data_IF_238744746405
#
_entry.id   IF_238744746405
#
_cell.length_a   1.000
_cell.length_b   1.000
_cell.length_c   1.000
_cell.angle_alpha   90.00
_cell.angle_beta   90.00
_cell.angle_gamma   90.00
#
_symmetry.space_group_name_H-M   'P 1'
#
loop_
_entity.id
_entity.type
_entity.pdbx_description
1 polymer ?
#
# COMPACT_ATOMS: atom_id res chain seq x y z
N UNK A 1 3.77 -26.56 4.61
CA UNK A 1 4.35 -25.36 4.96
C UNK A 1 4.69 -25.27 6.38
N UNK A 2 5.76 -24.65 7.00
CA UNK A 2 5.81 -24.85 8.82
C UNK A 2 4.78 -23.71 9.30
N UNK A 3 3.88 -24.20 10.19
CA UNK A 3 3.11 -23.48 10.61
C UNK A 3 3.62 -21.54 11.02
N UNK A 4 2.66 -21.05 11.05
CA UNK A 4 3.20 -19.26 11.10
C UNK A 4 3.52 -19.12 12.52
N UNK A 5 3.51 -20.02 13.58
CA UNK A 5 3.58 -19.33 14.42
C UNK A 5 4.95 -19.84 14.81
N UNK A 6 5.49 -20.86 14.02
CA UNK A 6 6.96 -21.48 14.26
C UNK A 6 7.67 -20.04 13.89
N UNK A 7 7.69 -19.03 13.44
CA UNK A 7 8.08 -17.88 13.36
C UNK A 7 8.37 -17.49 14.69
N UNK A 8 6.98 -17.17 15.34
CA UNK A 8 7.60 -16.65 16.55
C UNK A 8 8.19 -17.17 17.67
N UNK A 9 8.49 -18.62 17.41
CA UNK A 9 9.56 -19.28 17.93
C UNK A 9 11.10 -19.19 17.71
N UNK A 10 11.05 -18.93 16.38
CA UNK A 10 12.63 -18.58 16.18
C UNK A 10 12.83 -17.36 16.16
N UNK A 11 12.24 -16.95 15.70
CA UNK A 11 12.51 -15.19 15.50
C UNK A 11 12.02 -13.84 17.00
N UNK A 12 10.67 -14.90 17.79
CA UNK A 12 10.60 -14.04 18.59
C UNK A 12 9.35 -12.95 17.84
N UNK A 13 8.86 -12.43 19.54
CA UNK A 13 7.90 -11.27 19.14
C UNK A 13 7.81 -10.31 19.62
N UNK A 14 7.05 -8.98 19.24
CA UNK A 14 6.06 -9.24 18.08
C UNK A 14 7.18 -9.21 17.11
N UNK A 15 6.74 -9.52 15.48
CA UNK A 15 7.16 -9.33 14.52
C UNK A 15 6.05 -9.23 13.46
N UNK A 16 6.39 -8.79 12.54
CA UNK A 16 5.00 -9.06 11.03
C UNK A 16 5.90 -10.07 10.24
N UNK A 17 5.28 -10.95 9.53
CA UNK A 17 5.58 -11.87 8.96
C UNK A 17 4.90 -11.38 7.32
N UNK A 18 5.58 -11.35 6.66
CA UNK A 18 4.81 -11.11 4.87
C UNK A 18 5.79 -12.41 4.04
N UNK A 19 4.40 -13.21 3.76
CA UNK A 19 4.29 -14.27 2.47
C UNK A 19 4.53 -14.22 1.40
N UNK A 20 5.92 -14.19 0.79
CA UNK A 20 6.49 -13.75 -0.37
C UNK A 20 5.41 -15.16 -1.51
N UNK A 21 5.15 -16.34 -0.74
CA UNK A 21 4.72 -17.31 -1.78
C UNK A 21 2.81 -17.05 -1.70
N UNK A 22 2.95 -16.70 -1.14
CA UNK A 22 0.89 -16.43 -0.75
C UNK A 22 0.58 -14.96 -1.90
N UNK A 23 1.93 -13.92 -1.73
CA UNK A 23 1.64 -12.51 -2.68
C UNK A 23 1.95 -13.22 -4.18
N UNK A 24 2.85 -14.14 -4.75
CA UNK A 24 2.99 -14.41 -5.81
C UNK A 24 1.61 -15.53 -6.49
N UNK A 25 1.16 -15.84 -5.67
CA UNK A 25 -0.14 -16.61 -6.03
C UNK A 25 -1.15 -15.66 -6.23
N UNK A 26 -1.19 -14.84 -5.05
CA UNK A 26 -2.32 -13.69 -5.46
C UNK A 26 -2.24 -12.77 -6.71
N UNK A 27 -0.53 -12.25 -6.60
CA UNK A 27 -0.42 -11.16 -8.05
C UNK A 27 -0.73 -12.28 -8.99
N UNK A 28 -0.44 -13.87 -9.42
CA UNK A 28 -0.63 -15.04 -10.71
C UNK A 28 -2.17 -14.21 -10.85
N UNK A 29 -3.18 -14.85 -9.99
CA UNK A 29 -4.61 -15.18 -10.57
C UNK A 29 -5.10 -13.60 -10.37
N UNK A 30 -4.48 -11.91 -10.21
CA UNK A 30 -4.84 -11.18 -10.23
C UNK A 30 -4.50 -10.60 -12.26
N UNK A 31 -3.41 -11.55 -12.53
CA UNK A 31 -2.85 -11.16 -13.70
C UNK A 31 -3.45 -12.13 -14.64
N UNK A 32 -4.17 -13.22 -14.61
CA UNK A 32 -5.16 -14.07 -15.21
C UNK A 32 -6.22 -13.71 -15.00
N UNK A 33 -6.64 -12.96 -14.22
CA UNK A 33 -8.02 -11.75 -14.50
C UNK A 33 -8.18 -10.45 -15.20
N UNK A 34 -6.75 -10.08 -15.04
CA UNK A 34 -7.27 -8.58 -16.52
C UNK A 34 -6.24 -8.95 -17.27
N UNK A 35 -7.08 -8.23 -18.41
CA UNK A 35 -5.92 -8.37 -19.75
C UNK A 35 -4.37 -7.97 -19.75
N UNK A 36 -4.16 -8.95 -20.76
CA UNK A 36 -2.70 -9.23 -20.81
C UNK A 36 -1.89 -7.67 -21.21
N UNK A 37 -2.69 -6.60 -22.26
CA UNK A 37 -2.36 -5.42 -22.34
C UNK A 37 -2.04 -4.08 -21.35
N UNK A 38 -2.96 -4.61 -20.16
CA UNK A 38 -3.51 -3.94 -18.97
C UNK A 38 -1.94 -3.83 -18.23
N UNK A 39 -1.31 -3.15 -17.65
CA UNK A 39 -0.35 -3.13 -17.08
C UNK A 39 -0.44 -2.54 -15.42
N UNK A 40 0.59 -3.33 -14.86
CA UNK A 40 0.10 -3.47 -13.30
C UNK A 40 1.65 -2.92 -12.72
N UNK A 41 0.77 -1.72 -12.11
CA UNK A 41 1.96 -0.57 -10.89
C UNK A 41 1.60 -0.78 -9.44
N UNK A 42 2.74 -0.96 -8.80
CA UNK A 42 2.38 -1.18 -7.04
C UNK A 42 3.25 -0.17 -6.51
N UNK A 43 2.05 0.29 -5.91
CA UNK A 43 2.13 1.54 -4.74
C UNK A 43 2.85 0.62 -3.61
N UNK A 44 4.30 1.50 -3.63
CA UNK A 44 5.41 0.70 -2.20
C UNK A 44 4.96 1.01 -1.14
N UNK A 45 4.34 2.59 -0.81
CA UNK A 45 3.54 2.91 0.31
C UNK A 45 2.80 1.80 1.02
N UNK A 46 2.12 1.29 0.21
CA UNK A 46 1.51 -0.07 1.21
C UNK A 46 2.19 -1.12 2.11
N UNK A 47 3.44 -1.80 1.31
CA UNK A 47 4.76 -2.00 1.79
C UNK A 47 5.95 -2.60 1.34
N UNK A 48 6.81 -1.57 1.56
CA UNK A 48 8.12 -1.25 1.02
C UNK A 48 9.10 -2.43 1.10
N UNK A 49 8.42 -3.77 2.12
CA UNK A 49 9.57 -4.53 2.21
C UNK A 49 8.79 -5.65 1.16
N UNK A 50 7.85 -5.60 0.66
CA UNK A 50 7.41 -6.23 -0.70
C UNK A 50 8.17 -5.93 -1.89
N UNK A 51 8.86 -5.09 -2.08
CA UNK A 51 9.41 -4.72 -3.02
C UNK A 51 10.32 -5.64 -4.09
N UNK A 52 11.15 -6.33 -3.68
CA UNK A 52 12.07 -7.74 -4.22
C UNK A 52 10.94 -8.51 -4.73
N UNK A 53 9.49 -9.37 -4.54
CA UNK A 53 9.10 -9.93 -4.61
C UNK A 53 8.40 -8.83 -5.98
N UNK A 54 7.78 -7.93 -5.46
CA UNK A 54 7.21 -7.41 -6.81
C UNK A 54 7.47 -6.98 -7.79
N UNK A 55 8.59 -6.53 -7.87
CA UNK A 55 9.43 -6.42 -9.00
C UNK A 55 9.80 -7.17 -10.21
N UNK A 56 9.15 -8.17 -9.72
CA UNK A 56 9.07 -9.66 -10.49
C UNK A 56 7.78 -9.74 -11.06
N UNK A 57 7.01 -9.15 -10.46
CA UNK A 57 4.99 -9.45 -10.94
C UNK A 57 4.67 -8.00 -11.42
N UNK A 58 4.78 -7.09 -11.61
CA UNK A 58 4.69 -5.87 -11.89
C UNK A 58 5.80 -4.90 -12.91
N UNK A 59 4.74 -4.42 -13.73
CA UNK A 59 5.74 -3.52 -14.73
C UNK A 59 6.24 -1.90 -13.87
N UNK A 60 5.82 -1.94 -13.16
CA UNK A 60 6.32 -0.11 -12.51
C UNK A 60 5.75 0.01 -11.03
N UNK A 61 6.50 0.59 -10.21
CA UNK A 61 6.58 0.67 -9.19
C UNK A 61 5.98 2.44 -8.44
N UNK A 62 5.30 2.63 -8.24
CA UNK A 62 4.94 4.12 -7.35
C UNK A 62 5.64 4.58 -6.87
N UNK A 63 6.52 5.37 -6.56
CA UNK A 63 6.98 6.10 -5.45
C UNK A 63 6.41 7.32 -5.20
N UNK A 64 6.32 7.65 -3.74
CA UNK A 64 5.38 9.04 -3.14
C UNK A 64 6.37 9.97 -2.46
N UNK A 65 7.91 9.63 -1.98
CA UNK A 65 8.44 10.42 -1.54
C UNK A 65 9.94 10.03 -1.75
N UNK A 66 10.96 11.19 -1.64
CA UNK A 66 12.30 10.98 -1.33
C UNK A 66 12.83 9.62 -0.85
N UNK A 67 12.32 9.40 0.32
CA UNK A 67 12.68 8.15 1.12
C UNK A 67 12.50 6.73 0.37
N UNK A 68 10.98 6.60 -0.17
CA UNK A 68 10.56 5.31 -0.81
C UNK A 68 11.81 5.35 -2.06
N UNK A 69 12.19 6.60 -2.90
CA UNK A 69 12.98 6.71 -3.74
C UNK A 69 14.36 5.45 -2.94
N UNK A 70 14.85 6.02 -2.01
CA UNK A 70 16.09 6.14 -1.78
C UNK A 70 15.96 4.26 -1.24
N UNK A 71 15.05 3.80 -0.51
CA UNK A 71 14.67 2.20 -0.56
C UNK A 71 14.40 1.94 -1.90
N UNK A 72 14.14 2.32 -3.01
CA UNK A 72 14.12 1.72 -4.18
C UNK A 72 15.45 1.24 -4.62
N UNK A 73 16.63 2.64 -4.83
CA UNK A 73 17.84 2.53 -4.82
C UNK A 73 18.62 1.74 -4.25
N UNK A 74 18.58 1.17 -2.64
CA UNK A 74 19.02 0.42 -1.86
C UNK A 74 18.69 -0.89 -2.24
N UNK A 75 17.62 -1.29 -2.94
CA UNK A 75 16.99 -2.01 -3.11
C UNK A 75 17.57 -2.79 -4.77
N UNK A 76 17.87 -1.92 -5.32
CA UNK A 76 18.57 -2.20 -7.04
C UNK A 76 17.09 -2.00 -7.59
N UNK A 77 16.20 -1.57 -7.47
CA UNK A 77 15.83 -1.80 -8.49
C UNK A 77 15.96 -0.48 -9.73
N UNK A 78 15.41 -0.65 -10.78
CA UNK A 78 15.55 0.20 -12.32
C UNK A 78 14.67 1.36 -12.28
N UNK A 79 15.70 2.24 -12.28
CA UNK A 79 14.72 3.80 -12.38
C UNK A 79 14.22 3.43 -13.62
N UNK A 80 13.90 3.42 -14.33
CA UNK A 80 12.87 2.91 -15.08
C UNK A 80 11.74 1.81 -14.90
N UNK A 81 11.99 1.54 -13.69
CA UNK A 81 10.47 0.68 -13.30
C UNK A 81 9.67 1.60 -12.40
N UNK A 82 10.29 2.76 -11.82
CA UNK A 82 9.74 4.40 -11.00
C UNK A 82 8.96 4.53 -11.79
N UNK A 83 7.71 5.27 -11.31
CA UNK A 83 7.12 6.55 -11.34
C UNK A 83 7.13 7.35 -10.20
N UNK A 84 7.81 8.19 -10.48
CA UNK A 84 7.83 9.60 -8.96
C UNK A 84 6.39 10.14 -8.84
N UNK A 85 5.74 9.93 -8.29
CA UNK A 85 4.55 10.49 -7.59
C UNK A 85 4.66 11.31 -6.47
N UNK A 86 3.51 11.48 -5.45
CA UNK A 86 3.50 12.36 -4.76
C UNK A 86 3.32 13.60 -4.71
N UNK A 87 2.62 13.96 -3.51
CA UNK A 87 1.79 15.64 -3.86
C UNK A 87 2.71 16.37 -3.29
N UNK A 88 3.56 16.00 -2.46
CA UNK A 88 5.29 17.04 -2.34
C UNK A 88 5.90 16.78 -2.93
N UNK A 89 6.53 17.69 -4.13
CA UNK A 89 7.88 17.64 -4.77
C UNK A 89 8.12 18.63 -4.40
N UNK A 90 9.64 19.04 -4.46
CA UNK A 90 10.57 20.07 -4.10
C UNK A 90 11.18 19.76 -4.97
N UNK A 91 12.43 21.38 -5.64
CA UNK A 91 13.15 21.22 -6.75
C UNK A 91 14.06 20.25 -6.25
N UNK A 92 15.00 19.84 -5.21
CA UNK A 92 15.34 19.01 -4.84
C UNK A 92 15.25 17.72 -5.16
N UNK A 93 14.20 17.12 -4.50
CA UNK A 93 13.22 15.85 -5.12
C UNK A 93 13.62 15.62 -6.25
N UNK A 94 12.93 16.43 -6.84
CA UNK A 94 13.08 16.09 -8.81
C UNK A 94 14.43 15.98 -9.20
N UNK A 95 14.87 17.16 -8.68
CA UNK A 95 16.29 16.78 -9.73
C UNK A 95 17.21 15.42 -9.02
N UNK A 96 17.28 15.46 -7.99
CA UNK A 96 17.71 13.99 -7.21
C UNK A 96 17.00 12.73 -7.83
N UNK A 97 15.65 12.86 -8.44
CA UNK A 97 15.28 11.86 -8.95
C UNK A 97 15.92 11.11 -10.33
N UNK A 98 15.41 12.56 -10.90
CA UNK A 98 16.43 12.66 -12.03
C UNK A 98 17.42 12.01 -12.39
N UNK A 99 18.32 12.48 -11.16
CA UNK A 99 20.04 12.24 -11.50
C UNK A 99 20.20 10.70 -11.02
N UNK A 100 19.51 10.18 -9.98
CA UNK A 100 18.95 8.73 -9.92
C UNK A 100 18.39 7.90 -11.28
N UNK A 101 17.90 8.81 -12.57
CA UNK A 101 18.02 7.91 -13.59
C UNK A 101 16.46 7.65 -14.12
N UNK A 102 15.47 7.85 -13.09
CA UNK A 102 14.16 8.19 -13.04
C UNK A 102 13.52 9.00 -14.02
N UNK A 103 12.89 8.53 -15.20
CA UNK A 103 12.49 9.58 -16.20
C UNK A 103 10.95 9.71 -16.23
N UNK A 104 10.18 9.25 -15.26
CA UNK A 104 8.99 9.39 -15.25
C UNK A 104 7.98 10.26 -13.83
N UNK A 105 7.23 10.72 -14.16
CA UNK A 105 6.96 11.55 -12.91
C UNK A 105 5.25 11.81 -13.26
N UNK A 106 4.36 12.03 -12.17
CA UNK A 106 3.40 12.42 -12.11
C UNK A 106 3.04 13.89 -11.35
N UNK A 107 2.61 14.79 -12.43
CA UNK A 107 2.29 16.40 -12.02
C UNK A 107 0.67 16.32 -10.95
N UNK A 108 0.67 16.88 -9.48
CA UNK A 108 -0.34 17.03 -9.20
C UNK A 108 -0.47 19.00 -9.13
N UNK A 109 -0.04 19.46 -10.06
CA UNK A 109 0.27 20.81 -10.28
C UNK A 109 0.69 21.39 -10.86
N UNK A 110 0.27 22.69 -11.22
CA UNK A 110 0.88 23.62 -12.32
C UNK A 110 2.48 24.22 -11.82
N UNK A 111 2.92 23.99 -10.32
CA UNK A 111 4.00 23.65 -9.73
C UNK A 111 4.98 22.47 -9.87
N UNK A 112 4.61 21.44 -10.55
CA UNK A 112 5.29 19.94 -10.74
C UNK A 112 5.51 20.37 -11.67
N UNK A 113 4.77 20.87 -12.69
CA UNK A 113 5.09 21.11 -14.39
C UNK A 113 6.38 21.46 -14.17
N UNK A 114 6.33 22.94 -13.88
CA UNK A 114 7.77 24.04 -13.89
C UNK A 114 8.59 22.70 -13.51
N UNK A 115 8.62 22.39 -12.12
CA UNK A 115 9.67 21.99 -11.55
C UNK A 115 10.45 21.08 -12.23
N UNK A 116 9.71 19.86 -12.86
CA UNK A 116 10.27 19.29 -13.71
C UNK A 116 10.89 19.17 -15.33
N UNK A 117 10.23 20.12 -15.68
CA UNK A 117 10.70 20.76 -17.17
C UNK A 117 11.60 21.97 -16.33
N UNK A 118 12.05 22.45 -15.94
CA UNK A 118 13.18 23.42 -15.33
C UNK A 118 14.14 21.58 -15.32
N UNK A 119 14.43 21.21 -14.66
CA UNK A 119 15.04 20.13 -14.14
C UNK A 119 15.39 19.29 -15.01
N UNK A 120 14.52 18.78 -15.95
CA UNK A 120 15.12 18.06 -17.07
C UNK A 120 15.58 19.06 -18.64
N UNK A 121 15.51 20.09 -18.56
CA UNK A 121 15.90 20.69 -19.45
C UNK A 121 17.60 21.32 -18.88
N UNK A 122 17.20 21.13 -17.95
CA UNK A 122 18.73 21.29 -17.38
C UNK A 122 20.22 20.62 -17.09
N UNK A 123 19.28 19.30 -17.36
CA UNK A 123 19.98 17.89 -18.16
C UNK A 123 20.14 17.67 -19.50
N UNK A 124 19.48 18.52 -20.31
CA UNK A 124 19.25 18.42 -22.11
C UNK A 124 18.34 17.00 -22.16
N UNK A 125 17.33 16.45 -21.78
CA UNK A 125 16.62 15.89 -21.79
C UNK A 125 15.19 16.06 -21.68
N UNK A 126 14.24 15.34 -22.02
CA UNK A 126 12.50 15.76 -21.87
C UNK A 126 12.07 14.29 -21.09
N UNK A 127 11.46 14.61 -20.12
CA UNK A 127 10.62 13.67 -19.45
C UNK A 127 9.50 13.47 -19.46
N UNK A 128 9.27 12.32 -19.55
CA UNK A 128 7.50 11.46 -19.86
C UNK A 128 6.61 11.88 -18.75
N UNK A 129 5.55 12.77 -18.61
CA UNK A 129 4.61 12.88 -17.24
C UNK A 129 3.14 12.61 -17.54
N UNK A 130 3.06 12.55 -16.28
CA UNK A 130 1.28 12.08 -16.22
C UNK A 130 0.51 13.48 -15.75
N UNK A 131 -0.35 14.09 -16.06
CA UNK A 131 -1.12 14.89 -15.17
C UNK A 131 -2.28 14.16 -14.42
N UNK A 132 -2.01 14.78 -12.55
CA UNK A 132 -2.97 13.61 -12.23
C UNK A 132 -4.37 14.63 -11.97
N UNK A 133 -5.24 14.19 -12.15
CA UNK A 133 -6.69 15.04 -12.58
C UNK A 133 -7.20 14.67 -11.20
N UNK A 134 -7.87 16.09 -10.26
CA UNK A 134 -8.35 15.77 -9.16
C UNK A 134 -9.38 14.82 -8.98
N UNK A 135 -10.10 13.85 -8.03
CA UNK A 135 -11.25 13.73 -7.68
C UNK A 135 -12.20 14.29 -6.35
N UNK A 136 -11.32 15.79 -6.16
CA UNK A 136 -12.58 16.77 -5.50
C UNK A 136 -11.62 16.75 -3.79
N UNK A 137 -10.32 16.08 -4.00
CA UNK A 137 -9.51 16.20 -2.69
C UNK A 137 -8.07 17.16 -2.73
N UNK A 138 -7.74 16.93 -1.94
CA UNK A 138 -6.03 17.46 -1.91
C UNK A 138 -4.97 17.17 -3.25
N UNK A 139 -5.36 16.18 -4.06
CA UNK A 139 -4.69 15.56 -4.53
C UNK A 139 -4.76 15.95 -6.57
N UNK A 140 -3.81 15.89 -6.96
CA UNK A 140 -4.54 16.24 -8.58
C UNK A 140 -5.23 17.93 -8.33
N UNK A 141 -4.58 18.18 -10.10
CA UNK A 141 -5.53 19.53 -10.53
C UNK A 141 -6.76 19.83 -10.66
N UNK A 142 -7.30 20.75 -11.26
CA UNK A 142 -8.67 20.60 -11.92
C UNK A 142 -8.99 20.85 -12.67
N UNK A 143 -10.11 20.64 -13.55
CA UNK A 143 -9.99 20.50 -15.24
C UNK A 143 -9.56 21.50 -15.77
N UNK A 144 -9.48 22.91 -15.63
CA UNK A 144 -9.03 24.22 -15.61
C UNK A 144 -7.46 24.09 -15.40
N UNK A 145 -6.87 23.82 -14.44
CA UNK A 145 -5.24 23.68 -14.49
C UNK A 145 -5.03 22.49 -15.28
N UNK A 146 -5.58 21.85 -15.60
CA UNK A 146 -5.24 20.10 -16.58
C UNK A 146 -4.81 20.95 -17.74
N UNK A 147 -5.85 21.24 -18.10
CA UNK A 147 -5.99 21.67 -20.07
C UNK A 147 -4.90 22.56 -20.15
N UNK A 148 -5.08 23.57 -18.70
CA UNK A 148 -4.30 25.06 -19.44
C UNK A 148 -3.08 24.41 -19.17
N UNK A 149 -2.12 23.22 -18.54
CA UNK A 149 -1.12 22.27 -19.05
C UNK A 149 -0.73 21.85 -20.51
N UNK A 150 -1.74 21.79 -20.77
CA UNK A 150 -2.17 21.05 -21.72
C UNK A 150 -1.76 21.97 -23.04
N UNK A 151 -2.57 22.95 -23.02
CA UNK A 151 -2.27 24.43 -24.01
C UNK A 151 -1.43 24.52 -24.19
N UNK A 152 -0.42 24.78 -22.62
CA UNK A 152 0.90 25.35 -23.00
C UNK A 152 2.00 24.97 -22.70
N UNK A 153 1.67 23.27 -23.46
CA UNK A 153 2.84 21.84 -23.22
C UNK A 153 3.91 22.77 -24.10
N UNK A 154 3.96 24.09 -24.93
CA UNK A 154 4.79 23.97 -26.30
C UNK A 154 6.06 24.96 -25.12
N UNK A 155 5.66 25.47 -23.83
CA UNK A 155 6.31 26.26 -23.52
C UNK A 155 6.96 25.84 -22.19
N UNK A 156 6.91 24.63 -22.10
CA UNK A 156 7.26 23.37 -21.33
C UNK A 156 8.56 22.59 -21.82
N UNK A 157 9.16 22.74 -22.74
CA UNK A 157 10.07 21.57 -23.96
C UNK A 157 11.10 20.66 -22.79
N UNK A 158 10.85 20.42 -21.43
CA UNK A 158 11.37 19.35 -20.96
C UNK A 158 10.33 18.85 -20.44
N UNK A 159 9.35 18.60 -20.76
CA UNK A 159 8.54 17.49 -20.27
C UNK A 159 7.23 17.25 -21.61
N UNK A 160 6.87 15.79 -21.66
CA UNK A 160 6.01 15.42 -22.40
C UNK A 160 5.17 14.58 -22.11
N UNK A 161 3.83 15.22 -21.92
CA UNK A 161 2.44 14.94 -21.41
C UNK A 161 2.28 13.63 -21.66
N UNK A 162 1.90 12.62 -21.63
CA UNK A 162 1.76 11.73 -21.82
C UNK A 162 0.33 10.91 -21.72
N UNK A 163 -0.37 11.43 -20.64
CA UNK A 163 -1.59 11.11 -20.42
C UNK A 163 -2.25 11.78 -18.93
N UNK A 164 -2.91 11.45 -18.42
CA UNK A 164 -3.49 11.30 -16.85
C UNK A 164 -2.85 10.11 -16.52
N UNK A 165 -3.03 10.33 -14.74
CA UNK A 165 -3.10 9.68 -13.37
C UNK A 165 -4.73 10.18 -12.85
N UNK A 166 -5.36 9.10 -12.75
CA UNK A 166 -6.43 9.29 -11.79
C UNK A 166 -6.77 8.44 -10.41
N UNK A 167 -7.02 8.79 -9.21
CA UNK A 167 -7.32 7.91 -8.28
C UNK A 167 -8.37 8.50 -7.20
N UNK A 168 -8.81 8.22 -6.93
CA UNK A 168 -10.62 8.94 -5.75
C UNK A 168 -10.73 8.48 -4.79
N UNK A 169 -10.24 7.34 -4.10
CA UNK A 169 -9.98 6.80 -3.26
C UNK A 169 -9.52 5.48 -2.76
N UNK A 170 -9.88 4.62 -1.18
CA UNK A 170 -9.63 3.45 -1.64
C UNK A 170 -10.84 2.75 -0.82
N UNK A 171 -10.35 1.51 -0.76
CA UNK A 171 -11.72 -0.03 0.16
C UNK A 171 -13.02 0.47 -0.32
N UNK A 172 -13.51 0.70 -1.50
CA UNK A 172 -14.72 0.92 -2.30
C UNK A 172 -15.31 -0.48 -2.82
N UNK A 173 -16.11 -0.74 -1.48
CA UNK A 173 -16.91 -1.82 -1.64
C UNK A 173 -18.12 -2.15 -2.93
N UNK A 174 -18.47 -1.04 -3.59
CA UNK A 174 -19.66 -0.47 -5.04
C UNK A 174 -18.82 0.02 -5.56
N UNK A 175 -18.86 -1.24 -6.98
CA UNK A 175 -18.00 -0.61 -8.12
C UNK A 175 -18.27 0.38 -9.28
N UNK A 176 -19.96 1.08 -8.98
CA UNK A 176 -20.61 2.04 -9.53
C UNK A 176 -20.01 3.51 -9.71
N UNK A 177 -18.98 3.63 -9.05
CA UNK A 177 -18.38 4.90 -8.62
C UNK A 177 -16.79 4.27 -9.62
N UNK A 178 -16.15 3.33 -9.57
CA UNK A 178 -15.34 3.23 -10.79
C UNK A 178 -15.78 3.16 -11.96
N UNK A 179 -16.90 2.59 -12.29
CA UNK A 179 -17.19 2.28 -13.73
C UNK A 179 -17.86 3.98 -14.55
N UNK A 180 -17.70 4.21 -13.79
CA UNK A 180 -18.27 6.05 -14.10
C UNK A 180 -16.96 6.78 -13.95
N UNK A 181 -15.82 6.32 -13.74
CA UNK A 181 -15.09 7.09 -13.68
C UNK A 181 -14.05 6.17 -15.08
N UNK A 182 -14.23 5.35 -15.34
CA UNK A 182 -13.73 4.26 -16.27
C UNK A 182 -14.46 5.09 -17.60
N UNK A 183 -16.01 5.32 -17.80
CA UNK A 183 -16.28 5.63 -18.63
C UNK A 183 -16.06 7.38 -18.62
N UNK A 184 -15.95 8.38 -17.73
CA UNK A 184 -15.25 9.53 -18.13
C UNK A 184 -13.52 9.59 -18.59
N UNK A 185 -12.47 8.60 -18.27
CA UNK A 185 -11.43 8.42 -18.33
C UNK A 185 -11.78 7.66 -20.18
N UNK A 186 -12.59 7.23 -20.53
CA UNK A 186 -12.86 6.85 -21.94
C UNK A 186 -12.98 7.79 -22.85
N UNK A 187 -13.85 8.59 -22.06
CA UNK A 187 -14.19 10.09 -22.67
C UNK A 187 -12.80 11.25 -23.25
N UNK A 188 -12.12 10.81 -21.89
CA UNK A 188 -10.93 11.88 -21.93
C UNK A 188 -10.09 11.52 -22.72
N UNK A 189 -9.63 10.23 -22.38
CA UNK A 189 -8.50 9.27 -23.86
C UNK A 189 -8.85 10.17 -25.23
N UNK A 190 -10.12 9.45 -25.38
CA UNK A 190 -10.75 10.16 -26.79
C UNK A 190 -10.26 11.66 -27.29
N UNK A 191 -10.95 12.58 -26.27
CA UNK A 191 -10.60 13.91 -26.33
C UNK A 191 -9.49 14.55 -26.68
N UNK A 192 -8.21 13.55 -25.99
CA UNK A 192 -6.50 13.90 -26.10
C UNK A 192 -6.36 13.69 -27.24
N UNK A 193 -6.70 12.80 -28.05
CA UNK A 193 -6.30 12.37 -28.92
C UNK A 193 -7.01 13.24 -29.94
N UNK A 194 -8.15 13.77 -30.04
CA UNK A 194 -8.61 14.13 -31.05
C UNK A 194 -8.42 16.25 -31.09
N UNK A 195 -8.59 16.68 -29.68
CA UNK A 195 -8.12 18.09 -29.71
C UNK A 195 -6.33 18.43 -29.64
N UNK A 196 -5.95 17.27 -28.90
CA UNK A 196 -4.50 17.84 -28.68
C UNK A 196 -3.23 16.92 -29.35
N UNK A 197 -3.74 16.04 -30.19
CA UNK A 197 -3.30 15.25 -31.64
C UNK A 197 -2.15 14.24 -30.43
N UNK A 198 -2.81 13.07 -29.30
CA UNK A 198 -1.64 12.57 -28.18
C UNK A 198 -2.15 10.97 -29.46
N UNK A 199 -1.03 10.39 -30.20
CA UNK A 199 -1.23 9.50 -30.68
C UNK A 199 -1.59 8.63 -29.94
N UNK A 200 -0.71 8.37 -28.74
CA UNK A 200 -1.16 7.60 -27.84
C UNK A 200 -1.15 8.16 -26.54
N UNK A 201 -2.63 7.82 -25.49
CA UNK A 201 -2.59 8.52 -24.59
C UNK A 201 -2.68 7.19 -23.18
N UNK A 202 -1.99 7.68 -22.16
CA UNK A 202 -1.65 6.50 -21.33
C UNK A 202 -2.34 7.12 -19.94
N UNK A 203 -3.01 6.00 -19.11
CA UNK A 203 -3.84 6.17 -18.24
C UNK A 203 -3.39 5.37 -17.65
N UNK A 204 -2.91 6.23 -15.95
CA UNK A 204 -2.65 5.44 -14.70
C UNK A 204 -3.91 5.47 -13.77
N UNK A 205 -4.72 4.38 -13.79
CA UNK A 205 -5.63 4.37 -12.78
C UNK A 205 -5.41 3.92 -11.52
N UNK A 206 -5.85 4.16 -10.26
CA UNK A 206 -6.10 3.69 -9.32
C UNK A 206 -7.42 3.07 -8.85
N UNK A 207 -8.60 2.15 -9.04
CA UNK A 207 -9.18 1.48 -8.74
C UNK A 207 -9.82 2.01 -7.55
N UNK A 208 -8.57 1.58 -6.35
CA UNK A 208 -9.35 1.68 -4.92
C UNK A 208 -10.00 0.54 -4.37
N UNK A 209 -9.55 -0.49 -5.19
CA UNK A 209 -10.82 -2.17 -4.82
C UNK A 209 -10.59 -2.36 -3.17
N UNK A 210 -11.95 -2.85 -3.22
CA UNK A 210 -11.78 -3.46 -1.62
C UNK A 210 -11.58 -4.37 -1.43
N UNK A 211 -10.92 -4.63 -0.18
CA UNK A 211 -10.51 -5.97 0.62
C UNK A 211 -11.11 -6.33 2.06
N UNK A 212 -11.40 -7.11 2.02
CA UNK A 212 -12.36 -7.28 3.72
C UNK A 212 -11.00 -7.62 4.79
N UNK A 213 -11.07 -7.36 5.72
CA UNK A 213 -9.85 -7.19 7.37
C UNK A 213 -10.78 -7.89 7.89
N UNK A 214 -12.18 -7.70 8.54
CA UNK A 214 -12.45 -7.98 10.03
C UNK A 214 -13.37 -9.08 9.45
N UNK A 215 -13.80 -10.05 10.77
CA UNK A 215 -14.40 -11.44 10.55
C UNK A 215 -15.92 -11.28 10.45
N UNK A 216 -16.33 -10.23 10.53
CA UNK A 216 -18.09 -10.14 9.83
C UNK A 216 -17.88 -10.02 8.29
N UNK A 217 -16.63 -9.69 7.48
CA UNK A 217 -16.77 -9.43 6.04
C UNK A 217 -16.57 -11.01 5.58
N UNK A 218 -17.17 -10.90 4.41
CA UNK A 218 -17.57 -12.20 3.26
C UNK A 218 -15.30 -12.20 2.57
N UNK A 219 -14.93 -12.89 3.10
CA UNK A 219 -13.43 -13.65 2.62
C UNK A 219 -13.29 -14.30 1.76
N UNK A 220 -14.74 -15.21 1.34
CA UNK A 220 -14.69 -16.24 0.33
C UNK A 220 -14.31 -16.20 -1.19
N UNK A 221 -13.98 -14.89 -1.43
CA UNK A 221 -13.61 -14.50 -2.84
C UNK A 221 -13.29 -13.32 -2.73
N UNK A 222 -11.86 -12.95 -2.03
CA UNK A 222 -11.07 -11.72 -2.19
C UNK A 222 -10.91 -10.99 -3.46
N UNK A 223 -10.92 -11.90 -4.11
CA UNK A 223 -10.47 -11.11 -6.15
C UNK A 223 -11.70 -10.90 -6.75
N UNK A 224 -12.98 -11.14 -6.20
CA UNK A 224 -14.31 -10.62 -7.04
C UNK A 224 -14.03 -9.44 -7.14
N UNK A 225 -13.95 -7.99 -6.90
CA UNK A 225 -13.72 -6.86 -6.89
C UNK A 225 -13.16 -6.66 -8.41
N UNK A 226 -11.75 -7.59 -8.07
CA UNK A 226 -11.36 -7.14 -9.78
C UNK A 226 -11.93 -7.58 -11.05
N UNK A 227 -12.10 -9.16 -10.67
CA UNK A 227 -13.14 -10.06 -11.70
C UNK A 227 -13.82 -8.91 -12.40
N UNK A 228 -15.21 -8.32 -11.15
CA UNK A 228 -16.49 -7.73 -11.99
C UNK A 228 -15.90 -6.56 -12.76
N UNK A 229 -14.60 -5.76 -12.56
CA UNK A 229 -14.38 -4.60 -12.93
C UNK A 229 -13.75 -4.89 -14.01
N UNK A 230 -13.19 -6.07 -14.16
CA UNK A 230 -12.36 -6.34 -15.46
C UNK A 230 -13.01 -6.36 -16.65
N UNK A 231 -13.59 -6.29 -17.12
CA UNK A 231 -14.36 -5.87 -18.39
C UNK A 231 -14.70 -4.34 -18.68
N UNK A 232 -14.87 -3.43 -17.81
CA UNK A 232 -14.79 -2.20 -18.04
C UNK A 232 -12.93 -1.56 -17.91
N UNK A 233 -12.26 -2.25 -17.50
CA UNK A 233 -10.93 -2.14 -17.49
C UNK A 233 -10.47 -2.29 -18.92
N UNK A 234 -10.82 -3.19 -19.36
CA UNK A 234 -10.78 -3.90 -21.05
C UNK A 234 -11.55 -2.90 -22.07
N UNK A 235 -12.76 -2.02 -21.91
CA UNK A 235 -12.94 -1.09 -22.56
C UNK A 235 -12.00 -0.12 -22.30
N UNK A 236 -11.88 0.58 -21.16
CA UNK A 236 -10.90 1.28 -21.25
C UNK A 236 -9.57 1.23 -21.95
N UNK A 237 -9.45 0.32 -21.58
CA UNK A 237 -7.43 -0.33 -22.40
C UNK A 237 -7.67 -0.01 -24.09
N UNK A 238 -9.06 -0.60 -24.61
CA UNK A 238 -9.48 -0.18 -25.88
C UNK A 238 -9.11 1.42 -26.53
N UNK A 239 -8.85 2.13 -25.13
CA UNK A 239 -8.96 3.94 -25.47
C UNK A 239 -7.74 4.41 -25.70
N UNK A 240 -6.79 3.42 -24.54
CA UNK A 240 -5.30 3.90 -24.14
C UNK A 240 -4.45 2.88 -23.68
N UNK A 241 -3.16 2.94 -23.64
CA UNK A 241 -2.11 2.52 -22.69
C UNK A 241 -2.60 2.13 -21.38
N UNK A 242 -3.24 1.23 -20.77
CA UNK A 242 -4.06 1.46 -19.41
C UNK A 242 -3.19 1.08 -18.49
N UNK A 243 -2.52 1.51 -17.38
CA UNK A 243 -1.94 1.13 -16.43
C UNK A 243 -2.96 1.23 -15.31
N UNK A 244 -2.92 -0.30 -14.08
CA UNK A 244 -4.16 -0.26 -12.89
C UNK A 244 -2.96 -0.24 -11.68
N UNK A 245 -3.13 0.87 -10.90
CA UNK A 245 -1.97 0.94 -9.95
C UNK A 245 -2.63 0.88 -8.12
N UNK A 246 -2.37 -0.31 -7.83
CA UNK A 246 -2.65 -1.21 -6.06
C UNK A 246 -1.81 -0.67 -5.37
N UNK A 247 -1.80 -1.33 -4.54
CA UNK A 247 -1.13 -1.34 -3.42
C UNK A 247 -1.65 -2.14 -2.11
N UNK A 248 -2.91 -1.74 -1.71
CA UNK A 248 -3.48 -2.63 -0.16
C UNK A 248 -3.62 -3.87 -0.99
N UNK A 249 -4.71 -3.91 -2.40
CA UNK A 249 -5.38 -4.92 -2.96
C UNK A 249 -4.46 -6.42 -3.19
N UNK A 250 -3.29 -5.67 -3.58
CA UNK A 250 -2.29 -7.02 -3.84
C UNK A 250 -1.51 -7.48 -2.61
N UNK A 251 -1.55 -6.47 -1.62
CA UNK A 251 -0.77 -6.87 -0.41
C UNK A 251 -1.50 -7.43 1.00
N UNK A 252 -2.27 -7.12 1.28
CA UNK A 252 -2.99 -7.18 2.40
C UNK A 252 -3.09 -8.88 2.83
N UNK A 253 -3.30 -9.31 1.92
CA UNK A 253 -3.69 -11.31 2.45
C UNK A 253 -1.79 -11.62 2.35
N UNK A 254 -1.63 -11.20 2.43
CA UNK A 254 0.13 -11.88 2.69
C UNK A 254 0.76 -11.76 3.80
N UNK A 255 0.63 -10.40 4.55
CA UNK A 255 0.85 -10.37 5.84
C UNK A 255 -0.10 -10.78 6.85
N UNK A 256 0.49 -11.25 8.67
CA UNK A 256 0.47 -11.66 9.56
C UNK A 256 1.16 -10.76 10.59
N UNK A 257 0.89 -10.86 11.45
CA UNK A 257 1.83 -10.00 12.69
C UNK A 257 1.39 -10.60 13.89
N UNK A 258 2.43 -11.23 14.41
CA UNK A 258 2.50 -11.92 15.59
C UNK A 258 2.82 -11.19 17.18
N UNK A 259 2.45 -11.70 18.19
CA UNK A 259 2.54 -11.01 18.98
C UNK A 259 1.88 -11.84 20.42
N UNK A 260 2.62 -11.98 21.59
CA UNK A 260 2.79 -12.51 22.82
C UNK A 260 1.74 -12.30 23.48
N UNK A 261 1.18 -12.96 24.36
CA UNK A 261 -0.15 -12.57 25.35
C UNK A 261 0.76 -12.45 26.69
N UNK A 262 1.61 -11.40 27.06
CA UNK A 262 2.51 -11.24 28.46
C UNK A 262 1.53 -11.15 30.09
N UNK A 263 0.27 -11.22 29.93
CA UNK A 263 -0.15 -10.80 31.12
C UNK A 263 -1.96 -11.39 30.80
N UNK A 264 -2.48 -11.58 31.56
CA UNK A 264 -4.05 -12.24 31.65
C UNK A 264 -4.27 -11.71 33.23
N UNK A 265 -5.94 -10.93 32.85
CA UNK A 265 -5.95 -10.50 34.53
C UNK A 265 -8.20 -9.78 34.31
N UNK A 266 -8.88 -9.84 35.02
CA UNK A 266 -9.83 -9.91 34.90
C UNK A 266 -10.15 -8.39 35.52
N UNK A 267 -10.88 -7.52 35.57
CA UNK A 267 -11.32 -6.12 35.77
C UNK A 267 -12.69 -5.71 35.36
N UNK A 268 -13.21 -5.53 36.65
CA UNK A 268 -15.04 -4.67 36.56
C UNK A 268 -15.25 -6.44 35.56
N UNK A 269 -15.39 -7.35 35.93
CA UNK A 269 -15.89 -8.76 35.15
C UNK A 269 -15.39 -8.53 33.56
N UNK A 270 -14.62 -7.63 33.13
CA UNK A 270 -13.77 -7.87 31.94
C UNK A 270 -12.64 -8.82 31.59
N UNK A 271 -12.15 -9.74 30.63
CA UNK A 271 -10.98 -10.16 30.72
C UNK A 271 -10.14 -9.47 29.68
N UNK A 272 -9.05 -9.00 30.15
CA UNK A 272 -7.82 -8.56 29.32
C UNK A 272 -6.97 -9.76 29.23
N UNK A 273 -6.50 -9.41 27.73
CA UNK A 273 -4.98 -9.92 27.65
C UNK A 273 -4.20 -8.57 27.01
N UNK A 274 -2.78 -8.30 27.72
CA UNK A 274 -1.80 -7.76 27.02
C UNK A 274 -0.95 -8.39 26.60
N UNK A 275 -0.94 -7.85 25.44
CA UNK A 275 0.49 -8.21 24.45
C UNK A 275 1.42 -7.58 24.00
N UNK A 276 2.60 -8.04 24.00
CA UNK A 276 3.94 -7.28 23.64
C UNK A 276 4.30 -6.43 22.78
N UNK A 277 3.23 -6.37 21.47
CA UNK A 277 2.62 -5.51 20.59
C UNK A 277 1.82 -4.25 21.47
N UNK A 278 1.42 -3.69 19.83
CA UNK A 278 -0.15 -2.59 20.56
C UNK A 278 -0.29 -1.99 19.23
N UNK A 279 -0.86 -0.76 19.06
CA UNK A 279 -1.20 0.15 18.25
C UNK A 279 -0.45 0.56 17.09
N UNK A 280 0.62 0.87 18.05
CA UNK A 280 2.19 1.47 17.18
C UNK A 280 2.77 0.68 16.12
N UNK A 281 2.45 -0.94 16.13
CA UNK A 281 2.40 -2.09 15.07
C UNK A 281 1.42 -2.29 14.41
N UNK A 282 0.05 -2.59 15.23
CA UNK A 282 -1.33 -3.00 14.63
C UNK A 282 -2.42 -1.90 14.23
N UNK A 283 -2.20 -1.94 12.53
CA UNK A 283 -3.09 -0.33 12.10
C UNK A 283 -3.59 -1.28 10.67
N UNK A 284 -4.69 -1.57 10.26
CA UNK A 284 -5.62 -1.71 9.41
C UNK A 284 -5.81 -0.30 8.02
N UNK A 285 -6.89 0.17 8.99
CA UNK A 285 -7.43 1.70 8.08
C UNK A 285 -6.92 2.97 8.78
N UNK A 286 -5.30 3.09 9.05
CA UNK A 286 -5.05 4.48 9.97
C UNK A 286 -5.67 4.63 11.23
N UNK A 287 -5.74 3.84 11.34
CA UNK A 287 -6.65 4.28 13.22
C UNK A 287 -7.91 3.28 13.15
N UNK A 288 -8.19 3.54 14.85
CA UNK A 288 -9.70 3.29 15.26
C UNK A 288 -10.13 2.01 15.41
N UNK A 289 -9.25 0.65 15.68
CA UNK A 289 -9.59 -0.46 15.39
C UNK A 289 -10.27 -1.18 16.41
N UNK A 290 -10.37 -0.53 17.23
CA UNK A 290 -11.26 -1.18 18.72
C UNK A 290 -12.81 -1.91 18.54
N UNK A 291 -13.33 -1.64 17.73
CA UNK A 291 -15.15 -1.26 17.18
C UNK A 291 -14.80 -2.82 16.27
N UNK A 292 -13.45 -2.86 15.47
CA UNK A 292 -13.68 -3.96 14.45
C UNK A 292 -12.92 -5.21 14.88
N UNK A 293 -13.10 -6.47 14.50
CA UNK A 293 -12.44 -7.59 15.22
C UNK A 293 -11.75 -8.36 13.64
N UNK A 294 -10.39 -8.26 13.57
CA UNK A 294 -10.01 -8.58 12.30
C UNK A 294 -9.65 -9.94 12.34
N UNK A 295 -9.58 -11.23 11.83
CA UNK A 295 -9.30 -12.05 11.82
C UNK A 295 -7.90 -12.63 12.83
N UNK A 296 -7.65 -13.09 13.56
CA UNK A 296 -7.16 -13.11 14.71
C UNK A 296 -7.04 -14.74 15.30
N UNK A 297 -5.73 -15.70 14.88
CA UNK A 297 -5.36 -16.97 14.89
C UNK A 297 -4.68 -16.76 16.42
N UNK A 298 -4.59 -17.98 17.04
CA UNK A 298 -4.15 -18.24 18.61
C UNK A 298 -3.59 -19.38 18.71
N UNK A 299 -2.37 -19.19 19.09
CA UNK A 299 -1.43 -21.15 19.35
C UNK A 299 -1.02 -20.54 20.77
N UNK A 300 -1.45 -22.09 21.57
CA UNK A 300 -2.07 -23.02 21.09
C UNK A 300 -3.26 -22.71 21.37
N UNK A 301 -3.30 -24.04 20.32
CA UNK A 301 -5.22 -24.03 20.28
C UNK A 301 -5.53 -24.57 21.81
N UNK A 302 -6.49 -23.91 22.16
CA UNK A 302 -6.82 -24.29 23.86
C UNK A 302 -8.16 -24.72 23.93
N UNK A 303 -8.28 -26.12 24.45
CA UNK A 303 -9.84 -26.32 24.94
C UNK A 303 -10.51 -25.39 26.21
N UNK A 304 -11.91 -25.80 25.61
CA UNK A 304 -12.66 -24.54 26.54
C UNK A 304 -13.65 -23.93 25.23
N UNK A 305 -14.76 -23.34 26.19
CA UNK A 305 -15.77 -22.42 25.66
C UNK A 305 -15.24 -20.66 24.86
N UNK A 306 -15.51 -20.75 23.95
CA UNK A 306 -15.20 -19.07 23.30
C UNK A 306 -15.72 -17.97 24.61
N UNK A 307 -14.44 -17.22 24.81
CA UNK A 307 -15.32 -16.00 25.48
C UNK A 307 -14.72 -14.69 25.07
N UNK A 308 -15.04 -13.41 25.39
CA UNK A 308 -14.65 -12.37 24.95
C UNK A 308 -13.58 -11.44 25.67
N UNK A 309 -12.62 -11.49 24.95
CA UNK A 309 -11.12 -10.45 25.34
C UNK A 309 -11.14 -9.12 24.85
N UNK A 310 -10.88 -8.35 25.62
CA UNK A 310 -10.10 -6.73 25.44
C UNK A 310 -8.32 -6.95 25.60
N UNK A 311 -8.29 -7.12 23.75
CA UNK A 311 -6.81 -7.36 23.68
C UNK A 311 -6.27 -5.86 24.10
N UNK A 312 -5.31 -5.66 24.17
CA UNK A 312 -4.85 -4.33 24.70
C UNK A 312 -3.51 -4.32 24.17
N UNK A 313 -2.17 -3.43 24.43
CA UNK A 313 -1.03 -3.45 23.82
C UNK A 313 -0.05 -3.15 24.86
N UNK A 314 1.24 -2.85 24.76
CA UNK A 314 2.44 -2.32 25.75
C UNK A 314 2.36 -0.82 26.12
N UNK A 315 1.45 -0.27 25.34
CA UNK A 315 1.59 1.34 25.91
C UNK A 315 1.12 1.76 26.78
N UNK A 316 1.78 2.79 27.13
CA UNK A 316 1.13 2.98 28.76
C UNK A 316 0.13 4.08 28.63
N UNK A 317 -0.82 3.72 27.73
CA UNK A 317 -1.94 4.51 27.50
C UNK A 317 -3.51 3.90 27.06
N UNK A 318 -4.57 4.33 27.63
CA UNK A 318 -5.57 3.82 27.58
C UNK A 318 -6.32 3.47 26.05
N UNK A 319 -5.36 4.36 25.27
CA UNK A 319 -6.01 4.34 23.66
C UNK A 319 -5.47 2.86 23.17
N UNK A 320 -4.61 2.00 23.48
CA UNK A 320 -3.81 0.84 23.50
C UNK A 320 -4.30 0.00 23.26
N UNK A 321 -5.74 0.02 22.34
CA UNK A 321 -6.72 -0.93 22.80
C UNK A 321 -6.72 -1.71 21.18
N UNK A 322 -6.31 -2.90 20.68
CA UNK A 322 -6.41 -3.66 19.46
C UNK A 322 -7.67 -3.59 19.14
N UNK A 323 -8.39 -4.34 20.48
CA UNK A 323 -9.64 -5.27 20.52
C UNK A 323 -10.31 -5.32 20.91
N UNK A 324 -11.92 -4.65 21.52
CA UNK A 324 -12.25 -4.44 22.93
C UNK A 324 -13.55 -5.58 23.37
N UNK A 325 -13.36 -6.34 22.29
CA UNK A 325 -14.12 -7.81 22.36
C UNK A 325 -13.78 -8.50 21.25
N UNK A 326 -12.87 -9.66 21.58
CA UNK A 326 -12.36 -10.25 20.91
C UNK A 326 -12.81 -12.34 21.28
N UNK A 327 -13.78 -12.86 20.25
CA UNK A 327 -14.45 -13.86 20.66
C UNK A 327 -13.05 -14.95 20.54
N UNK A 328 -12.62 -15.43 21.82
CA UNK A 328 -11.20 -16.47 21.61
C UNK A 328 -11.28 -17.55 22.61
N UNK A 329 -10.66 -18.42 22.57
CA UNK A 329 -10.38 -19.46 23.49
C UNK A 329 -9.95 -18.93 24.71
N UNK A 330 -9.60 -19.55 26.34
CA UNK A 330 -9.24 -19.11 26.88
C UNK A 330 -7.67 -18.61 26.65
N UNK A 331 -7.02 -17.87 26.82
CA UNK A 331 -5.99 -17.18 26.94
C UNK A 331 -5.05 -17.24 27.91
N UNK A 332 -3.72 -17.59 28.10
CA UNK A 332 -2.91 -17.47 28.75
C UNK A 332 -1.97 -16.55 28.48
N UNK A 333 -0.47 -16.81 29.82
CA UNK A 333 0.70 -16.04 29.78
C UNK A 333 1.69 -16.82 28.56
N UNK A 334 1.97 -16.35 27.61
CA UNK A 334 2.67 -16.94 26.65
C UNK A 334 2.59 -17.34 25.46
N UNK A 335 1.27 -17.62 25.45
CA UNK A 335 -0.18 -17.54 24.11
C UNK A 335 0.54 -16.93 22.76
N UNK A 336 0.88 -16.79 21.86
CA UNK A 336 1.08 -16.45 20.56
C UNK A 336 -0.37 -15.88 19.74
N UNK A 337 -0.86 -14.76 19.81
CA UNK A 337 -1.96 -14.05 18.56
C UNK A 337 -1.53 -13.92 17.21
N UNK A 338 -2.06 -14.57 16.65
CA UNK A 338 -1.54 -13.60 14.78
C UNK A 338 -3.17 -13.04 14.44
N UNK A 339 -2.47 -11.69 14.06
CA UNK A 339 -3.28 -11.00 13.32
C UNK A 339 -2.94 -11.30 11.65
N UNK A 340 -4.47 -11.24 11.11
CA UNK A 340 -4.21 -12.10 9.37
C UNK A 340 -4.43 -10.75 8.99
N UNK A 341 -3.75 -10.79 7.29
CA UNK A 341 -4.24 -9.85 6.37
C UNK A 341 -3.79 -8.01 6.60
N UNK A 342 -2.84 -8.56 7.43
CA UNK A 342 -1.85 -7.04 7.89
C UNK A 342 -0.91 -6.40 6.73
N UNK A 343 -0.98 -7.37 5.56
CA UNK A 343 0.57 -7.09 4.48
C UNK A 343 0.99 -5.69 3.94
N UNK A 344 -0.68 -5.20 4.39
CA UNK A 344 -0.52 -3.75 3.69
C UNK A 344 -0.41 -2.41 4.61
N UNK A 345 0.35 -1.38 4.73
CA UNK A 345 0.15 -0.15 5.73
C UNK A 345 0.57 -0.55 7.21
N UNK A 346 0.41 -1.47 7.52
CA UNK A 346 0.19 -1.58 9.10
C UNK A 346 1.99 -1.15 9.77
N UNK A 347 3.01 -1.56 8.73
CA UNK A 347 4.19 -1.44 9.29
C UNK A 347 5.03 -0.25 9.48
N UNK A 348 4.45 0.60 8.46
CA UNK A 348 4.35 2.12 8.61
C UNK A 348 4.02 3.11 9.00
N UNK A 349 2.33 2.64 8.96
CA UNK A 349 1.72 3.61 9.14
C UNK A 349 1.36 4.08 10.83
N UNK A 350 1.61 2.94 12.07
CA UNK A 350 1.69 2.95 13.29
C UNK A 350 2.51 4.12 14.37
N UNK A 351 2.24 4.77 15.46
CA UNK A 351 3.17 5.55 15.75
C UNK A 351 3.98 4.78 16.75
N UNK A 352 5.37 4.48 15.77
CA UNK A 352 6.19 3.55 16.44
C UNK A 352 7.29 4.42 16.94
N UNK A 353 7.09 5.66 17.36
CA UNK A 353 8.42 6.52 17.84
C UNK A 353 7.81 6.89 19.30
N UNK A 354 6.33 6.40 19.76
CA UNK A 354 5.31 6.51 21.42
C UNK A 354 6.33 5.63 22.10
N UNK A 355 6.27 6.11 23.34
CA UNK A 355 6.93 5.27 24.59
C UNK A 355 8.50 4.59 24.54
N UNK A 356 9.21 5.52 22.95
CA UNK A 356 10.63 4.41 22.64
C UNK A 356 10.55 3.13 22.66
N UNK A 357 9.14 2.69 22.30
CA UNK A 357 8.86 1.19 22.09
C UNK A 357 9.54 0.54 21.01
N UNK A 358 10.60 -0.59 21.12
CA UNK A 358 11.17 -0.71 20.11
C UNK A 358 10.21 -1.39 18.42
N UNK A 359 11.24 -1.06 17.48
CA UNK A 359 10.24 -1.61 16.05
C UNK A 359 10.25 -2.89 15.91
N UNK A 360 9.16 -3.92 15.40
CA UNK A 360 9.46 -5.33 15.52
C UNK A 360 10.12 -5.32 14.32
N UNK A 361 10.58 -6.71 14.66
CA UNK A 361 11.03 -7.61 13.43
C UNK A 361 10.01 -7.98 12.09
N UNK A 362 10.66 -7.90 10.91
CA UNK A 362 10.52 -8.32 9.46
C UNK A 362 10.72 -9.16 9.70
N UNK A 363 9.80 -10.52 9.68
CA UNK A 363 10.49 -11.47 8.71
C UNK A 363 9.41 -11.74 7.24
N UNK A 364 10.29 -12.41 6.29
CA UNK A 364 9.72 -12.51 4.73
C UNK A 364 9.38 -13.96 4.84
N UNK A 365 8.85 -14.71 4.65
CA UNK A 365 8.58 -16.18 4.35
C UNK A 365 8.67 -16.46 2.86
N UNK A 366 9.44 -16.97 2.21
CA UNK A 366 10.17 -17.51 0.89
C UNK A 366 9.32 -18.96 0.30
N UNK A 367 9.98 -19.09 -0.54
CA UNK A 367 9.94 -20.58 -1.27
C UNK A 367 11.01 -21.64 -0.51
N UNK A 368 11.82 -20.65 0.11
CA UNK A 368 13.13 -21.55 0.42
C UNK A 368 13.02 -21.69 1.87
N UNK A 369 12.45 -20.71 2.40
CA UNK A 369 12.18 -20.63 3.98
C UNK A 369 11.76 -19.27 4.48
N UNK A 370 12.04 -18.55 6.06
CA UNK A 370 11.53 -17.88 6.49
C UNK A 370 13.12 -16.85 6.35
N UNK A 371 13.09 -15.80 6.61
CA UNK A 371 14.19 -15.19 6.40
C UNK A 371 14.01 -13.39 7.67
N UNK A 372 15.17 -13.03 7.88
CA UNK A 372 15.10 -11.93 8.77
C UNK A 372 15.46 -10.95 7.44
N UNK A 373 14.47 -10.10 7.33
CA UNK A 373 14.15 -8.46 6.46
C UNK A 373 15.07 -7.32 7.33
N UNK A 374 14.04 -7.53 8.40
CA UNK A 374 14.83 -6.18 9.51
C UNK A 374 14.54 -6.70 10.83
N UNK A 375 15.56 -6.78 11.69
CA UNK A 375 15.34 -7.05 13.04
C UNK A 375 14.90 -6.03 13.68
N UNK A 376 15.36 -6.06 15.08
CA UNK A 376 14.39 -4.91 16.30
C UNK A 376 15.34 -3.75 15.86
N UNK A 377 14.43 -2.28 15.81
CA UNK A 377 15.31 -0.78 15.80
C UNK A 377 14.70 -0.12 17.35
N UNK A 378 16.01 -0.16 17.76
CA UNK A 378 15.90 0.46 19.18
C UNK A 378 15.12 1.77 18.68
N UNK A 379 13.97 2.00 19.13
CA UNK A 379 13.58 3.64 18.84
C UNK A 379 13.62 4.65 19.93
N UNK A 380 14.46 4.13 21.11
CA UNK A 380 14.96 5.10 21.77
C UNK A 380 15.99 5.75 20.82
N UNK A 381 16.65 5.47 19.99
CA UNK A 381 17.89 5.94 19.80
C UNK A 381 17.68 7.32 18.63
N UNK A 382 16.69 7.74 18.30
CA UNK A 382 15.98 8.15 17.61
C UNK A 382 14.68 9.39 18.45
N UNK A 383 14.91 9.44 19.88
CA UNK A 383 13.95 9.76 20.71
C UNK A 383 14.91 10.45 22.03
N UNK A 384 15.98 10.71 21.89
CA UNK A 384 17.15 11.10 23.04
C UNK A 384 18.37 12.38 22.09
N UNK A 385 19.00 13.15 22.59
CA UNK A 385 20.30 14.35 22.04
C UNK A 385 21.18 13.05 21.66
#
# INVERSE_FOLDING_TARGET
MDNLFSVAERFGTPCFVFDEVQLTRRMKAVRAIVPEEIRLCYSIKANPFLIPAMRRLVGTLEVCSPGELEICRQQGVSPDMVLFSGVNKTKADVERAMDLGVTRFTCESPLHVRLIDEAARSRGRVSPVLLRLTAGSQFGMDERDFFAALDRRAATPGIRIEGVHYFSGTQRKKLDGQRKELAMLCALADRLKAEYGMETVRVEYGPGLYFPYFNHEDHSDTLAPIRELAPDLAALAAHCELTIEMGRFFASECGAYLTRVVDTKVNGGTAYAIVDGGIHHVNYLGGNMGMRVPIIEQSPAREGDMQPWALCGSLCTTADVLVRKAELHPLEQGDVLAFMNIGAYSVTEGPALFLSRDMPRIVLRGETGDRLARDVVHSWTLNHE
#
